data_IF_476351113334
#
_entry.id   IF_476351113334
#
_cell.length_a   1.000
_cell.length_b   1.000
_cell.length_c   1.000
_cell.angle_alpha   90.00
_cell.angle_beta   90.00
_cell.angle_gamma   90.00
#
_symmetry.space_group_name_H-M   'P 1'
#
loop_
_entity.id
_entity.type
_entity.pdbx_description
1 polymer ?
#
# COMPACT_ATOMS: atom_id res chain seq x y z
N UNK A 1 -24.90 3.60 -54.90
CA UNK A 1 -25.04 5.13 -55.61
C UNK A 1 -24.37 6.03 -54.66
N UNK A 2 -23.43 6.90 -55.58
CA UNK A 2 -22.65 7.54 -54.66
C UNK A 2 -23.73 8.61 -53.65
N UNK A 3 -22.88 9.13 -52.91
CA UNK A 3 -23.30 10.47 -51.85
C UNK A 3 -22.84 11.30 -52.63
N UNK A 4 -21.69 11.77 -53.78
CA UNK A 4 -21.07 12.89 -53.92
C UNK A 4 -22.30 13.39 -55.05
N UNK A 5 -21.93 14.87 -55.58
CA UNK A 5 -23.23 14.73 -56.05
C UNK A 5 -22.12 14.99 -57.76
N UNK A 6 -22.71 15.13 -58.68
CA UNK A 6 -21.92 15.67 -59.94
C UNK A 6 -21.74 16.64 -60.27
N UNK A 7 -22.25 17.64 -59.78
CA UNK A 7 -22.76 18.79 -59.84
C UNK A 7 -21.12 19.54 -59.12
N UNK A 8 -20.77 19.11 -58.40
CA UNK A 8 -19.47 19.52 -57.50
C UNK A 8 -18.25 19.21 -58.12
N UNK A 9 -18.11 18.31 -59.48
CA UNK A 9 -17.27 17.40 -60.16
C UNK A 9 -17.20 18.51 -61.05
N UNK A 10 -18.16 18.93 -61.73
CA UNK A 10 -18.59 20.13 -62.63
C UNK A 10 -18.45 21.17 -62.19
N UNK A 11 -18.81 22.18 -60.93
CA UNK A 11 -18.15 23.26 -60.42
C UNK A 11 -16.31 22.73 -60.21
N UNK A 12 -15.63 22.11 -59.72
CA UNK A 12 -14.23 22.07 -60.13
C UNK A 12 -13.58 21.90 -61.40
N UNK A 13 -14.04 21.36 -62.24
CA UNK A 13 -13.53 21.19 -63.58
C UNK A 13 -13.84 22.90 -64.15
N UNK A 14 -15.10 23.44 -64.07
CA UNK A 14 -15.33 25.03 -64.34
C UNK A 14 -13.95 25.64 -63.31
N UNK A 15 -13.82 25.60 -62.58
CA UNK A 15 -12.67 26.57 -61.93
C UNK A 15 -11.69 26.33 -62.62
N UNK A 16 -11.35 25.20 -62.87
CA UNK A 16 -9.26 24.70 -63.86
C UNK A 16 -9.72 25.48 -65.14
N UNK A 17 -10.89 26.10 -65.42
CA UNK A 17 -11.25 26.82 -67.06
C UNK A 17 -11.77 25.57 -68.24
N UNK A 18 -12.52 24.35 -67.66
CA UNK A 18 -12.97 23.33 -68.22
C UNK A 18 -14.83 23.76 -68.64
N UNK A 19 -15.01 24.25 -69.69
CA UNK A 19 -16.45 24.59 -69.19
C UNK A 19 -17.63 23.55 -69.74
N UNK A 20 -17.10 22.49 -70.61
CA UNK A 20 -17.92 21.72 -71.13
C UNK A 20 -17.39 20.35 -71.00
N UNK A 21 -17.09 19.66 -69.65
CA UNK A 21 -17.16 18.02 -69.28
C UNK A 21 -18.35 17.31 -69.99
N UNK A 22 -18.11 16.06 -70.19
CA UNK A 22 -19.17 15.35 -70.57
C UNK A 22 -19.68 14.85 -69.10
N UNK A 23 -21.20 14.34 -69.32
CA UNK A 23 -21.63 13.78 -68.46
C UNK A 23 -21.51 12.39 -67.89
N UNK A 24 -21.30 11.39 -68.73
CA UNK A 24 -20.67 10.74 -68.30
C UNK A 24 -19.27 10.63 -67.27
N UNK A 25 -18.58 11.49 -68.12
CA UNK A 25 -17.13 11.00 -67.04
C UNK A 25 -17.27 11.93 -66.03
N UNK A 26 -18.06 12.92 -65.63
CA UNK A 26 -18.42 13.10 -64.32
C UNK A 26 -19.03 12.06 -62.99
N UNK A 27 -20.52 11.25 -64.07
CA UNK A 27 -20.69 10.11 -63.13
C UNK A 27 -19.64 9.52 -62.60
N UNK A 28 -18.71 9.22 -63.83
CA UNK A 28 -17.57 8.09 -63.61
C UNK A 28 -16.15 8.45 -62.42
N UNK A 29 -15.87 9.89 -62.42
CA UNK A 29 -15.57 9.78 -61.40
C UNK A 29 -15.68 9.76 -60.03
N UNK A 30 -17.13 10.35 -59.41
CA UNK A 30 -17.66 10.60 -58.47
C UNK A 30 -17.48 8.86 -57.79
N UNK A 31 -17.58 7.87 -58.03
CA UNK A 31 -17.29 6.94 -57.21
C UNK A 31 -15.31 6.98 -56.59
N UNK A 32 -14.98 7.07 -57.79
CA UNK A 32 -13.04 7.24 -57.52
C UNK A 32 -13.22 8.04 -56.68
N UNK A 33 -13.46 9.54 -56.56
CA UNK A 33 -13.05 10.42 -55.48
C UNK A 33 -13.99 9.82 -54.11
N UNK A 34 -14.98 9.23 -54.25
CA UNK A 34 -15.59 8.06 -52.95
C UNK A 34 -15.00 7.58 -52.05
N UNK A 35 -13.86 6.77 -53.29
CA UNK A 35 -13.61 5.38 -52.32
C UNK A 35 -11.75 6.57 -51.86
N UNK A 36 -11.26 7.02 -52.72
CA UNK A 36 -10.38 7.82 -52.22
C UNK A 36 -10.46 8.69 -50.81
N UNK A 37 -11.32 9.16 -50.35
CA UNK A 37 -12.22 9.67 -49.36
C UNK A 37 -12.20 8.92 -48.38
N UNK A 38 -12.89 7.86 -48.65
CA UNK A 38 -13.33 6.43 -47.30
C UNK A 38 -12.21 5.82 -47.59
N UNK A 39 -11.19 5.44 -47.88
CA UNK A 39 -9.81 4.92 -47.87
C UNK A 39 -8.46 6.48 -47.09
N UNK A 40 -8.99 7.19 -47.14
CA UNK A 40 -8.29 8.29 -46.24
C UNK A 40 -8.92 7.86 -44.53
N UNK A 41 -10.18 8.20 -44.80
CA UNK A 41 -11.15 7.84 -43.40
C UNK A 41 -10.68 6.82 -42.43
N UNK A 42 -10.31 5.41 -43.54
CA UNK A 42 -10.54 4.84 -42.47
C UNK A 42 -8.86 4.19 -42.00
N UNK A 43 -7.69 5.33 -42.71
CA UNK A 43 -6.25 4.91 -42.14
C UNK A 43 -6.51 6.50 -41.23
N UNK A 44 -7.24 7.22 -41.30
CA UNK A 44 -7.38 8.45 -39.89
C UNK A 44 -7.82 7.54 -38.92
N UNK A 45 -9.11 6.53 -39.04
CA UNK A 45 -9.63 5.57 -37.57
C UNK A 45 -8.72 5.10 -37.39
N UNK A 46 -8.02 4.38 -38.42
CA UNK A 46 -6.77 3.71 -37.07
C UNK A 46 -5.98 4.78 -36.51
N UNK A 47 -5.49 6.03 -36.86
CA UNK A 47 -4.52 6.73 -36.03
C UNK A 47 -5.16 7.01 -34.93
N UNK A 48 -6.51 7.27 -35.12
CA UNK A 48 -7.09 7.60 -33.73
C UNK A 48 -7.32 6.89 -32.69
N UNK A 49 -7.48 5.36 -32.99
CA UNK A 49 -7.59 4.46 -31.92
C UNK A 49 -6.54 3.92 -31.66
N UNK A 50 -5.28 4.22 -32.70
CA UNK A 50 -3.69 4.01 -31.86
C UNK A 50 -3.54 5.37 -30.74
N UNK A 51 -3.99 6.11 -30.93
CA UNK A 51 -4.01 7.41 -29.97
C UNK A 51 -4.65 7.16 -29.07
N UNK A 52 -6.15 6.40 -28.85
CA UNK A 52 -6.43 6.07 -27.65
C UNK A 52 -7.29 6.86 -27.40
N UNK A 53 -7.89 7.33 -28.41
CA UNK A 53 -9.23 8.48 -28.77
C UNK A 53 -10.29 8.12 -29.33
N UNK A 54 -11.51 8.47 -28.54
CA UNK A 54 -13.01 7.83 -29.34
C UNK A 54 -12.99 9.56 -30.35
N UNK A 55 -12.79 10.71 -30.43
CA UNK A 55 -12.83 11.92 -31.30
C UNK A 55 -11.75 11.39 -32.36
N UNK A 56 -12.28 11.90 -33.57
CA UNK A 56 -11.36 11.97 -34.62
C UNK A 56 -10.83 13.48 -34.82
N UNK A 57 -9.42 13.69 -34.68
CA UNK A 57 -9.05 14.80 -34.74
C UNK A 57 -8.50 15.07 -36.49
N UNK A 58 -8.46 16.75 -36.64
CA UNK A 58 -7.23 16.57 -38.07
C UNK A 58 -6.18 16.33 -37.76
N UNK A 59 -5.55 16.17 -36.64
CA UNK A 59 -3.92 15.45 -36.70
C UNK A 59 -3.73 14.20 -37.23
N UNK A 60 -5.43 13.15 -36.60
CA UNK A 60 -5.56 11.94 -37.36
C UNK A 60 -5.59 12.00 -38.91
N UNK A 61 -6.20 12.50 -39.13
CA UNK A 61 -6.66 12.87 -40.91
C UNK A 61 -4.93 13.33 -41.42
N UNK A 62 -4.17 14.13 -41.23
CA UNK A 62 -2.73 15.08 -41.02
C UNK A 62 -1.76 13.76 -41.38
N UNK A 63 -2.02 12.72 -40.43
CA UNK A 63 -0.99 11.22 -40.21
C UNK A 63 -1.43 10.21 -41.28
N UNK A 64 -2.91 10.30 -41.71
CA UNK A 64 -3.38 9.07 -42.72
C UNK A 64 -2.95 9.94 -43.94
N UNK A 65 -2.87 11.40 -44.32
CA UNK A 65 -1.91 12.01 -45.59
C UNK A 65 -1.11 11.78 -45.52
N UNK A 66 -0.01 11.85 -44.43
CA UNK A 66 0.61 11.18 -44.73
C UNK A 66 1.85 9.75 -44.79
N UNK A 67 0.78 8.93 -44.24
CA UNK A 67 1.50 7.32 -44.50
C UNK A 67 0.60 7.17 -46.16
N UNK A 68 -0.31 7.44 -46.91
CA UNK A 68 -0.78 7.39 -48.36
C UNK A 68 0.38 8.48 -49.05
N UNK A 69 0.98 9.00 -48.91
CA UNK A 69 2.34 10.04 -49.73
C UNK A 69 1.45 11.26 -50.32
N UNK A 70 0.19 10.98 -49.74
CA UNK A 70 -0.60 12.94 -50.27
C UNK A 70 0.04 14.01 -49.69
N UNK A 71 -0.27 14.68 -50.44
CA UNK A 71 0.37 16.16 -50.00
C UNK A 71 -0.47 16.82 -48.80
N UNK A 72 0.12 17.09 -47.39
CA UNK A 72 -0.22 17.55 -46.62
C UNK A 72 -1.36 18.72 -47.06
N UNK A 73 -2.25 19.11 -46.25
CA UNK A 73 -3.28 20.14 -46.23
C UNK A 73 -3.38 21.31 -45.16
N UNK A 74 -2.46 22.34 -45.17
CA UNK A 74 -2.79 23.48 -44.26
C UNK A 74 -3.44 23.90 -44.03
N UNK A 75 -3.64 24.52 -42.83
CA UNK A 75 -4.50 25.87 -42.42
C UNK A 75 -5.46 25.10 -41.53
N UNK A 76 -5.40 24.34 -41.05
CA UNK A 76 -6.51 23.33 -39.84
C UNK A 76 -5.98 22.99 -38.32
N UNK A 77 -4.61 23.44 -38.22
CA UNK A 77 -4.47 23.64 -36.48
C UNK A 77 -5.00 24.69 -35.69
N UNK A 78 -5.86 26.00 -36.42
CA UNK A 78 -6.29 26.55 -35.33
C UNK A 78 -8.02 25.94 -33.99
N UNK A 79 -7.79 25.71 -32.98
CA UNK A 79 -9.27 25.00 -32.26
C UNK A 79 -10.33 25.32 -32.60
N UNK A 80 -10.22 26.79 -33.53
CA UNK A 80 -11.59 27.86 -34.09
C UNK A 80 -12.29 26.58 -34.98
N UNK A 81 -13.97 26.36 -35.19
CA UNK A 81 -14.67 25.83 -35.57
C UNK A 81 -14.84 26.46 -36.86
N UNK A 82 -14.56 25.85 -38.18
CA UNK A 82 -15.17 26.49 -39.44
C UNK A 82 -16.97 27.23 -39.63
N UNK A 83 -16.84 28.57 -39.67
CA UNK A 83 -18.29 28.72 -40.34
C UNK A 83 -18.87 29.11 -41.64
N UNK A 84 -18.64 27.67 -42.13
CA UNK A 84 -19.70 27.62 -43.59
C UNK A 84 -20.90 28.41 -43.19
N UNK A 85 -20.88 29.85 -44.41
CA UNK A 85 -22.36 30.55 -44.20
C UNK A 85 -22.95 30.17 -46.10
N UNK A 86 -24.01 30.60 -45.65
CA UNK A 86 -24.70 30.20 -47.08
C UNK A 86 -24.49 31.61 -48.07
N UNK A 87 -24.43 31.54 -49.25
CA UNK A 87 -24.17 32.71 -50.19
C UNK A 87 -25.28 33.22 -50.49
N UNK A 88 -25.65 34.73 -50.48
CA UNK A 88 -27.34 35.39 -51.01
C UNK A 88 -27.14 35.02 -52.19
N UNK A 89 -28.88 35.13 -52.48
CA UNK A 89 -29.25 34.41 -54.06
C UNK A 89 -29.21 32.88 -54.14
N UNK A 90 -28.84 32.19 -53.84
CA UNK A 90 -28.01 30.69 -54.26
C UNK A 90 -28.44 29.56 -52.63
N UNK A 91 -29.14 29.07 -53.24
CA UNK A 91 -29.79 27.66 -51.75
C UNK A 91 -28.20 26.71 -51.65
N UNK A 92 -27.94 26.45 -53.05
CA UNK A 92 -26.81 25.55 -52.62
C UNK A 92 -25.04 25.71 -52.49
N UNK A 93 -25.03 27.48 -52.56
CA UNK A 93 -23.92 27.81 -52.53
C UNK A 93 -23.43 28.21 -51.26
N UNK A 94 -22.22 27.66 -51.00
CA UNK A 94 -21.38 28.01 -49.21
C UNK A 94 -20.20 28.67 -49.65
N UNK A 95 -19.43 29.17 -48.46
CA UNK A 95 -18.65 30.04 -48.62
C UNK A 95 -17.86 30.39 -47.15
N UNK A 96 -16.82 29.99 -46.86
CA UNK A 96 -16.13 29.72 -45.86
C UNK A 96 -15.98 31.57 -45.43
N UNK A 97 -16.50 31.96 -43.75
CA UNK A 97 -16.50 33.36 -43.60
C UNK A 97 -15.25 33.41 -42.74
N UNK A 98 -14.17 33.74 -43.61
CA UNK A 98 -13.06 34.24 -43.61
C UNK A 98 -12.80 35.57 -43.41
N UNK A 99 -12.83 36.40 -42.30
CA UNK A 99 -12.52 38.23 -41.77
C UNK A 99 -10.89 38.52 -41.72
N UNK A 100 -10.52 39.24 -42.75
CA UNK A 100 -9.49 39.87 -42.36
C UNK A 100 -9.04 40.29 -41.66
N UNK A 101 -8.28 40.04 -40.62
CA UNK A 101 -7.60 40.70 -39.25
C UNK A 101 -6.54 41.72 -39.40
N UNK A 102 -6.49 42.84 -38.55
CA UNK A 102 -5.43 43.69 -38.95
C UNK A 102 -4.39 42.91 -37.98
N UNK A 103 -3.05 43.17 -38.11
CA UNK A 103 -1.91 42.38 -37.62
C UNK A 103 -1.61 42.95 -36.32
N UNK A 104 -1.92 44.11 -35.72
CA UNK A 104 -1.60 44.79 -34.85
C UNK A 104 -2.55 44.04 -33.63
N UNK A 105 -4.07 43.65 -33.74
CA UNK A 105 -4.54 42.92 -32.83
C UNK A 105 -3.93 41.33 -32.72
N UNK A 106 -2.93 41.08 -33.80
CA UNK A 106 -2.65 39.23 -32.95
C UNK A 106 -1.63 39.74 -32.39
N UNK A 107 -0.71 40.54 -32.71
CA UNK A 107 0.11 41.36 -32.21
C UNK A 107 0.08 41.15 -30.48
N UNK A 108 -1.16 42.11 -30.38
CA UNK A 108 -1.22 42.61 -29.03
C UNK A 108 -2.32 41.39 -28.35
N UNK A 109 -2.65 40.65 -29.23
CA UNK A 109 -3.59 39.59 -28.11
C UNK A 109 -2.74 38.82 -26.84
N UNK A 110 -3.81 38.79 -25.81
CA UNK A 110 -3.57 38.29 -24.92
C UNK A 110 -2.67 36.47 -24.93
N UNK A 111 -1.34 35.95 -24.32
CA UNK A 111 -1.13 34.81 -24.65
C UNK A 111 -2.36 33.59 -23.75
N UNK A 112 -2.75 32.43 -24.33
CA UNK A 112 -3.44 32.09 -23.82
C UNK A 112 -2.98 31.17 -22.25
N UNK A 113 -3.66 31.17 -21.15
CA UNK A 113 -3.07 30.14 -20.38
C UNK A 113 -2.94 28.93 -20.37
N UNK A 114 -1.41 28.43 -20.03
CA UNK A 114 -0.97 26.92 -20.12
C UNK A 114 -1.72 26.29 -18.80
N UNK A 115 -1.93 25.00 -19.21
CA UNK A 115 -2.71 24.26 -18.39
C UNK A 115 -1.52 23.65 -17.46
N UNK A 116 -2.07 22.91 -16.25
CA UNK A 116 -1.22 22.49 -15.17
C UNK A 116 -0.02 21.45 -15.88
N UNK A 117 0.60 20.87 -15.62
CA UNK A 117 1.49 19.38 -15.54
C UNK A 117 0.50 18.59 -15.18
N UNK A 118 0.72 17.13 -16.42
CA UNK A 118 0.12 15.94 -15.67
C UNK A 118 0.52 15.30 -14.68
N UNK A 119 -0.31 15.33 -13.78
CA UNK A 119 0.29 14.37 -12.58
C UNK A 119 -0.71 12.90 -12.57
N UNK A 120 -0.82 12.12 -11.53
CA UNK A 120 -1.08 10.67 -11.65
C UNK A 120 -1.76 10.67 -9.90
N UNK A 121 -2.99 10.66 -9.94
CA UNK A 121 -3.90 10.55 -8.78
C UNK A 121 -3.83 8.55 -8.48
N UNK A 122 -3.89 7.78 -7.53
CA UNK A 122 -4.43 6.78 -7.21
C UNK A 122 -5.02 6.44 -5.98
N UNK A 123 -6.15 5.58 -6.67
CA UNK A 123 -7.63 5.34 -5.60
C UNK A 123 -7.86 3.87 -5.64
N UNK A 124 -8.88 3.12 -4.70
CA UNK A 124 -8.83 2.00 -4.73
C UNK A 124 -10.53 1.89 -5.19
N UNK A 125 -10.08 0.88 -6.51
CA UNK A 125 -11.51 0.82 -7.19
C UNK A 125 -12.37 -0.01 -6.59
N UNK A 126 -11.94 -1.35 -6.43
CA UNK A 126 -12.20 -2.51 -5.21
C UNK A 126 -11.86 -2.87 -4.32
N UNK A 127 -12.11 -3.53 -2.86
CA UNK A 127 -11.50 -4.06 -2.48
C UNK A 127 -12.60 -5.73 -1.89
N UNK A 128 -12.27 -6.86 -2.79
CA UNK A 128 -12.45 -8.05 -2.67
C UNK A 128 -14.16 -7.78 -3.61
N UNK A 129 -13.92 -7.31 -4.87
CA UNK A 129 -14.94 -7.33 -5.50
C UNK A 129 -15.76 -6.32 -5.59
N UNK A 130 -15.91 -5.71 -4.35
CA UNK A 130 -16.65 -4.34 -3.67
C UNK A 130 -16.36 -3.29 -3.96
N UNK A 131 -16.80 -2.37 -4.65
CA UNK A 131 -16.27 -0.97 -4.74
C UNK A 131 -16.89 -0.01 -3.49
N UNK A 132 -15.45 0.75 -3.09
CA UNK A 132 -15.75 1.82 -1.97
C UNK A 132 -16.10 2.22 -2.27
N UNK A 133 -17.38 3.38 -1.26
CA UNK A 133 -18.08 4.77 -1.70
C UNK A 133 -17.04 6.03 -0.81
N UNK A 134 -15.93 5.81 -2.27
CA UNK A 134 -15.48 7.34 -2.06
C UNK A 134 -15.49 8.13 -3.36
N UNK A 135 -15.54 9.44 -2.87
CA UNK A 135 -15.46 10.49 -4.42
C UNK A 135 -15.31 10.06 -5.34
N UNK A 136 -14.11 9.44 -5.58
CA UNK A 136 -13.66 9.42 -7.00
C UNK A 136 -13.92 8.12 -7.57
N UNK A 137 -14.63 7.51 -6.94
CA UNK A 137 -15.60 6.02 -7.32
C UNK A 137 -16.98 6.41 -7.60
N UNK A 138 -17.64 6.44 -9.12
CA UNK A 138 -18.82 6.99 -9.57
C UNK A 138 -19.94 5.52 -8.65
N UNK A 139 -20.90 5.93 -8.40
CA UNK A 139 -22.05 5.02 -7.72
C UNK A 139 -22.52 4.04 -8.66
N UNK A 140 -23.04 2.77 -8.50
CA UNK A 140 -23.09 1.96 -9.91
C UNK A 140 -24.33 2.38 -10.45
N UNK A 141 -25.01 3.03 -9.49
CA UNK A 141 -26.41 3.47 -10.02
C UNK A 141 -26.49 4.80 -10.96
N UNK A 142 -25.04 5.35 -10.56
CA UNK A 142 -24.59 6.71 -12.39
C UNK A 142 -24.34 6.06 -13.09
N UNK A 143 -23.75 4.82 -13.15
CA UNK A 143 -23.20 4.40 -14.26
C UNK A 143 -24.35 3.37 -14.96
N UNK A 144 -25.42 3.01 -14.44
CA UNK A 144 -26.62 2.61 -15.41
C UNK A 144 -27.03 3.78 -15.57
N UNK A 145 -27.45 5.08 -15.00
CA UNK A 145 -28.33 6.12 -15.51
C UNK A 145 -27.38 6.53 -17.24
N UNK A 146 -26.39 6.44 -17.22
CA UNK A 146 -25.97 6.98 -18.70
C UNK A 146 -26.12 6.23 -20.07
N UNK A 147 -26.70 5.15 -19.86
CA UNK A 147 -27.57 4.48 -21.00
C UNK A 147 -28.96 4.50 -20.91
N UNK A 148 -29.59 5.54 -19.86
CA UNK A 148 -30.45 5.53 -19.64
C UNK A 148 -31.19 7.29 -19.64
N UNK A 149 -31.10 7.99 -20.06
CA UNK A 149 -31.53 9.75 -20.08
C UNK A 149 -33.15 9.11 -19.66
N UNK A 150 -33.26 9.74 -18.53
CA UNK A 150 -34.37 10.41 -18.08
C UNK A 150 -34.42 9.88 -16.44
N UNK A 151 -34.23 10.75 -15.13
CA UNK A 151 -35.59 11.28 -14.52
C UNK A 151 -34.48 11.41 -13.24
N UNK A 152 -34.24 12.87 -12.55
CA UNK A 152 -34.17 13.31 -11.26
C UNK A 152 -34.71 12.46 -9.96
N UNK A 153 -33.88 12.58 -8.82
CA UNK A 153 -33.76 13.77 -7.76
C UNK A 153 -33.23 13.62 -6.63
N UNK A 154 -32.58 13.89 -6.11
CA UNK A 154 -31.59 14.19 -4.77
C UNK A 154 -31.94 13.53 -3.61
N UNK A 155 -31.13 13.13 -2.91
CA UNK A 155 -30.98 13.65 -1.10
C UNK A 155 -29.62 12.49 -0.77
N UNK A 156 -28.84 13.71 -0.41
CA UNK A 156 -27.81 13.38 0.90
C UNK A 156 -28.51 12.58 2.33
N UNK A 157 -27.38 11.76 2.86
CA UNK A 157 -27.52 11.30 4.18
C UNK A 157 -26.06 10.74 4.82
N UNK A 158 -25.39 11.10 5.15
CA UNK A 158 -23.90 10.72 5.46
C UNK A 158 -24.26 9.61 6.42
N UNK A 159 -24.01 8.68 6.28
CA UNK A 159 -23.96 6.86 6.88
C UNK A 159 -22.76 6.67 7.11
N UNK A 160 -21.84 6.52 8.54
CA UNK A 160 -20.94 5.58 8.35
C UNK A 160 -20.41 4.11 8.09
N UNK A 161 -19.68 4.04 7.05
CA UNK A 161 -19.47 2.33 6.25
C UNK A 161 -18.92 1.86 7.59
N UNK A 162 -20.02 1.16 8.42
CA UNK A 162 -20.09 0.14 9.05
C UNK A 162 -19.70 -1.17 8.22
N UNK A 163 -18.42 -1.49 8.25
CA UNK A 163 -17.76 -2.62 7.50
C UNK A 163 -19.47 -3.85 8.18
N UNK A 164 -20.47 -3.95 8.10
CA UNK A 164 -20.67 -5.46 8.20
C UNK A 164 -20.56 -6.15 7.30
N UNK A 165 -19.74 -7.11 7.34
CA UNK A 165 -19.38 -8.21 6.57
C UNK A 165 -20.36 -8.56 5.86
N UNK A 166 -21.14 -8.04 4.51
CA UNK A 166 -22.36 -8.97 4.20
C UNK A 166 -22.40 -9.67 2.49
N UNK A 167 -21.03 -10.18 2.75
CA UNK A 167 -21.06 -11.72 2.08
C UNK A 167 -20.87 -12.72 2.67
N UNK A 168 -21.64 -13.48 2.55
CA UNK A 168 -22.68 -15.12 2.79
C UNK A 168 -21.02 -15.22 1.60
N UNK A 169 -19.78 -15.13 1.42
CA UNK A 169 -18.83 -16.11 1.08
C UNK A 169 -19.70 -17.72 0.40
N UNK A 170 -20.21 -17.39 -0.39
CA UNK A 170 -20.19 -18.41 -1.11
C UNK A 170 -19.04 -19.86 -1.15
N UNK A 171 -18.66 -20.24 -0.03
CA UNK A 171 -17.53 -20.79 0.21
C UNK A 171 -18.21 -22.30 -0.25
N UNK A 172 -17.55 -22.80 -0.85
CA UNK A 172 -17.62 -24.30 -1.90
C UNK A 172 -17.92 -25.33 -0.70
N UNK A 173 -18.35 -26.09 -1.19
CA UNK A 173 -18.48 -27.49 -0.12
C UNK A 173 -16.88 -28.17 0.54
N UNK A 174 -15.66 -28.44 -0.41
CA UNK A 174 -14.55 -28.30 -0.47
C UNK A 174 -14.19 -27.61 0.85
N UNK A 175 -14.29 -26.11 0.54
CA UNK A 175 -13.79 -25.28 1.19
C UNK A 175 -14.20 -25.16 2.88
N UNK A 176 -15.64 -25.35 3.07
CA UNK A 176 -16.05 -25.18 4.07
C UNK A 176 -15.29 -26.62 4.91
N UNK A 177 -15.21 -28.06 3.92
CA UNK A 177 -14.59 -29.03 4.95
C UNK A 177 -13.05 -28.75 5.13
N UNK A 178 -12.51 -27.71 4.18
CA UNK A 178 -11.14 -27.55 4.54
C UNK A 178 -10.62 -26.93 5.84
N UNK A 179 -11.94 -25.83 5.68
CA UNK A 179 -11.85 -24.72 6.98
C UNK A 179 -12.03 -25.95 8.17
N UNK A 180 -13.61 -26.60 8.24
CA UNK A 180 -13.06 -27.68 9.80
C UNK A 180 -12.28 -28.55 9.79
N UNK A 181 -11.67 -29.17 8.71
CA UNK A 181 -10.44 -30.01 8.89
C UNK A 181 -8.93 -28.83 9.66
N UNK A 182 -8.96 -27.40 9.25
CA UNK A 182 -7.42 -26.86 9.75
C UNK A 182 -8.26 -26.99 11.31
N UNK A 183 -9.60 -26.63 11.76
CA UNK A 183 -9.67 -25.71 12.94
C UNK A 183 -10.26 -26.74 14.00
N UNK A 184 -10.21 -28.45 13.53
CA UNK A 184 -10.55 -29.09 14.10
C UNK A 184 -9.00 -29.50 14.68
N UNK A 185 -7.72 -29.61 13.85
CA UNK A 185 -6.47 -29.89 13.87
C UNK A 185 -5.91 -29.04 14.74
N UNK A 186 -6.14 -27.66 14.76
CA UNK A 186 -5.66 -26.49 15.49
C UNK A 186 -5.70 -26.71 16.98
N UNK A 187 -7.60 -27.08 17.34
CA UNK A 187 -7.58 -27.88 18.75
C UNK A 187 -7.20 -28.87 18.74
N UNK A 188 -6.12 -29.32 18.11
CA UNK A 188 -5.38 -30.78 18.43
C UNK A 188 -4.10 -30.52 18.54
N UNK A 189 -3.75 -29.46 19.49
CA UNK A 189 -2.30 -28.53 19.47
C UNK A 189 -0.93 -29.76 18.88
N UNK A 190 -0.77 -30.71 19.24
CA UNK A 190 0.07 -31.73 18.99
C UNK A 190 0.12 -32.51 17.89
N UNK A 191 -0.99 -32.53 16.66
CA UNK A 191 -0.77 -34.05 15.95
C UNK A 191 0.55 -33.41 15.22
N UNK A 192 1.24 -34.34 14.39
CA UNK A 192 2.30 -34.03 13.25
C UNK A 192 1.36 -33.45 11.62
N UNK A 193 -0.29 -34.43 11.68
CA UNK A 193 -0.82 -33.36 10.74
C UNK A 193 -1.08 -31.75 10.95
N UNK A 194 -0.71 -31.54 12.33
CA UNK A 194 -1.01 -29.86 12.26
C UNK A 194 0.17 -29.15 11.90
N UNK A 195 1.07 -30.09 11.70
CA UNK A 195 2.18 -29.32 11.29
C UNK A 195 1.95 -29.50 9.47
N UNK A 196 1.81 -30.54 8.99
CA UNK A 196 1.28 -30.86 7.76
C UNK A 196 0.52 -29.77 7.12
N UNK A 197 -0.86 -29.44 7.92
CA UNK A 197 -2.07 -28.18 7.53
C UNK A 197 -1.11 -26.83 7.66
N UNK A 198 -0.09 -26.10 8.72
CA UNK A 198 0.42 -25.16 8.78
C UNK A 198 0.87 -24.47 7.56
N UNK A 199 1.67 -25.73 7.24
CA UNK A 199 2.35 -25.78 5.80
C UNK A 199 1.31 -25.54 4.67
N UNK A 200 0.26 -26.34 4.27
CA UNK A 200 -0.71 -26.65 3.69
C UNK A 200 -0.95 -24.60 3.45
N UNK A 201 -1.58 -24.03 4.08
CA UNK A 201 -1.86 -23.10 4.88
C UNK A 201 -1.00 -21.95 4.06
N UNK A 202 0.34 -22.47 4.64
CA UNK A 202 1.49 -21.00 3.79
C UNK A 202 1.69 -21.30 2.21
N UNK A 203 1.32 -22.04 1.52
CA UNK A 203 1.62 -22.70 0.54
C UNK A 203 0.27 -22.49 -0.86
N UNK A 204 -1.08 -22.86 -0.09
CA UNK A 204 -1.52 -23.23 -1.68
C UNK A 204 -2.60 -22.01 -1.56
N UNK A 205 -2.48 -22.14 -2.57
CA UNK A 205 -3.64 -20.74 -3.55
C UNK A 205 -4.91 -20.91 -3.58
N UNK A 206 -5.71 -19.72 -3.40
CA UNK A 206 -7.17 -19.64 -3.45
C UNK A 206 -8.09 -19.78 -2.27
N UNK A 207 -7.27 -20.18 -1.26
CA UNK A 207 -7.63 -19.67 0.11
C UNK A 207 -8.03 -18.55 0.52
N UNK A 208 -8.27 -17.32 -0.03
CA UNK A 208 -8.31 -15.63 -0.26
C UNK A 208 -9.86 -15.71 0.69
N UNK A 209 -10.67 -16.76 0.00
CA UNK A 209 -11.95 -16.62 0.42
C UNK A 209 -11.68 -17.14 2.32
N UNK A 210 -11.57 -18.06 2.08
CA UNK A 210 -11.01 -18.12 4.11
C UNK A 210 -10.89 -17.32 5.02
N UNK A 211 -10.28 -16.27 4.50
CA UNK A 211 -9.43 -15.51 5.71
C UNK A 211 -10.48 -15.09 7.03
N UNK A 212 -11.37 -14.36 5.87
CA UNK A 212 -12.14 -13.82 6.84
C UNK A 212 -12.76 -14.65 7.99
N UNK A 213 -12.63 -15.73 7.91
CA UNK A 213 -13.73 -16.64 8.45
C UNK A 213 -11.92 -17.02 9.73
N UNK A 214 -11.53 -17.25 9.10
CA UNK A 214 -9.79 -17.55 9.94
C UNK A 214 -9.57 -16.34 11.02
N UNK A 215 -9.57 -15.27 10.30
CA UNK A 215 -9.31 -14.08 11.49
C UNK A 215 -10.49 -14.28 12.55
N UNK A 216 -11.57 -14.47 12.39
CA UNK A 216 -13.28 -14.39 13.16
C UNK A 216 -12.57 -15.42 13.95
N UNK A 217 -12.41 -16.74 13.17
CA UNK A 217 -12.23 -18.05 14.22
C UNK A 217 -10.45 -17.66 15.29
N UNK A 218 -10.21 -17.11 14.83
CA UNK A 218 -8.84 -16.96 15.46
C UNK A 218 -8.92 -15.56 16.91
N UNK A 219 -9.88 -14.65 16.74
CA UNK A 219 -10.22 -14.05 17.07
C UNK A 219 -11.15 -14.17 18.62
N UNK A 220 -12.13 -15.23 18.14
CA UNK A 220 -12.59 -16.21 18.72
C UNK A 220 -12.58 -16.56 20.14
N UNK A 221 -11.38 -17.80 19.21
CA UNK A 221 -10.48 -18.76 20.54
C UNK A 221 -9.55 -17.81 21.17
N UNK A 222 -8.79 -16.83 20.80
CA UNK A 222 -7.94 -16.24 21.63
C UNK A 222 -9.12 -15.63 22.59
N UNK A 223 -9.57 -14.94 22.69
CA UNK A 223 -11.06 -14.73 23.85
C UNK A 223 -11.48 -15.63 24.98
N UNK A 224 -12.19 -16.78 24.07
CA UNK A 224 -12.74 -17.58 24.47
C UNK A 224 -11.75 -18.78 25.40
N UNK A 225 -10.66 -18.46 25.01
CA UNK A 225 -9.77 -19.94 25.84
C UNK A 225 -8.29 -19.42 25.93
N UNK A 226 -8.39 -18.36 27.03
CA UNK A 226 -6.76 -17.59 27.43
C UNK A 226 -5.97 -18.90 28.23
N UNK A 227 -6.66 -19.77 28.67
CA UNK A 227 -6.40 -20.67 29.65
C UNK A 227 -5.37 -21.67 29.26
N UNK A 228 -5.50 -21.92 27.97
CA UNK A 228 -5.26 -23.38 26.87
C UNK A 228 -4.13 -22.77 26.61
N UNK A 229 -2.79 -22.36 26.83
CA UNK A 229 -1.57 -22.53 26.44
C UNK A 229 -1.44 -23.34 25.09
N UNK A 230 -1.31 -24.83 24.90
CA UNK A 230 -1.13 -25.46 23.53
C UNK A 230 -1.87 -24.99 22.16
N UNK A 231 -3.10 -24.01 22.91
CA UNK A 231 -3.93 -23.74 21.91
C UNK A 231 -3.94 -22.55 21.31
N UNK A 232 -3.69 -21.43 22.53
CA UNK A 232 -2.79 -20.44 21.70
C UNK A 232 -1.73 -20.47 21.10
N UNK A 233 -0.60 -20.82 21.10
CA UNK A 233 0.03 -21.82 20.63
C UNK A 233 0.48 -22.01 19.50
N UNK A 234 -0.94 -22.86 18.87
CA UNK A 234 -1.57 -23.09 18.02
C UNK A 234 -2.06 -21.96 17.25
N UNK A 235 -2.79 -21.01 17.43
CA UNK A 235 -3.40 -19.95 16.62
C UNK A 235 -2.13 -19.24 16.52
N UNK A 236 -1.30 -18.88 16.97
CA UNK A 236 -0.14 -18.35 16.77
C UNK A 236 0.28 -18.51 15.99
N UNK A 237 0.92 -19.85 15.13
CA UNK A 237 1.44 -20.81 14.68
C UNK A 237 0.60 -20.49 13.34
N UNK A 238 -0.40 -20.74 13.50
CA UNK A 238 -1.61 -20.63 11.78
C UNK A 238 -1.91 -18.85 11.73
N UNK A 239 -1.65 -18.14 12.32
CA UNK A 239 -1.23 -16.55 12.21
C UNK A 239 0.03 -16.75 11.31
N UNK A 240 1.14 -17.26 11.71
CA UNK A 240 2.61 -16.98 10.89
C UNK A 240 2.09 -17.96 9.76
N UNK A 241 1.47 -19.21 9.55
CA UNK A 241 1.52 -19.42 8.53
C UNK A 241 0.61 -18.68 7.40
N UNK A 242 -0.34 -18.04 7.50
CA UNK A 242 -1.20 -17.42 6.79
C UNK A 242 -0.49 -15.89 6.35
N UNK A 243 0.63 -15.22 7.37
CA UNK A 243 1.28 -13.98 7.16
C UNK A 243 2.37 -14.46 6.13
N UNK A 244 2.62 -16.12 5.88
CA UNK A 244 4.07 -16.10 5.02
C UNK A 244 3.38 -16.90 3.75
N UNK A 245 2.00 -16.87 3.76
CA UNK A 245 1.60 -17.03 2.39
C UNK A 245 1.69 -16.03 1.51
N UNK A 246 2.67 -15.97 0.35
CA UNK A 246 2.10 -15.10 -0.72
C UNK A 246 0.89 -14.76 -1.45
N UNK A 247 -0.04 -15.65 -2.00
CA UNK A 247 -0.70 -15.66 -2.54
C UNK A 247 -2.12 -15.03 -1.52
N UNK A 248 -2.13 -14.50 -0.70
CA UNK A 248 -3.06 -14.22 0.24
C UNK A 248 -2.75 -12.60 0.27
N UNK A 249 -3.29 -11.41 0.12
CA UNK A 249 -3.84 -10.65 0.39
C UNK A 249 -4.60 -10.25 1.81
N UNK A 250 -3.80 -10.57 2.97
CA UNK A 250 -4.63 -10.18 4.66
C UNK A 250 -4.46 -8.73 4.92
N UNK A 251 -3.87 -8.09 4.21
CA UNK A 251 -3.83 -6.14 4.74
C UNK A 251 -4.92 -5.98 4.87
N UNK A 252 -6.22 -5.92 4.53
CA UNK A 252 -7.52 -5.67 4.83
C UNK A 252 -8.09 -6.33 6.07
N UNK A 253 -7.55 -7.48 6.78
CA UNK A 253 -7.89 -8.23 7.86
C UNK A 253 -6.68 -7.64 9.02
N UNK A 254 -5.85 -6.75 8.55
CA UNK A 254 -4.99 -7.07 9.65
C UNK A 254 -5.41 -5.96 11.15
N UNK A 255 -6.11 -4.92 10.72
CA UNK A 255 -6.36 -4.37 12.18
C UNK A 255 -7.99 -5.32 13.01
N UNK A 256 -8.32 -5.94 11.89
CA UNK A 256 -9.32 -7.33 13.03
C UNK A 256 -8.07 -7.99 13.96
N UNK A 257 -6.96 -8.72 13.09
CA UNK A 257 -6.23 -9.73 13.35
C UNK A 257 -5.46 -8.97 14.93
N UNK A 258 -4.84 -7.89 14.33
CA UNK A 258 -3.74 -7.40 15.84
C UNK A 258 -4.72 -7.98 16.69
N UNK A 259 -5.73 -7.05 17.42
CA UNK A 259 -6.38 -6.86 18.77
C UNK A 259 -5.67 -8.40 19.45
N UNK A 260 -6.04 -9.66 18.52
CA UNK A 260 -5.86 -11.20 19.28
C UNK A 260 -4.47 -11.17 19.60
N UNK A 261 -3.41 -10.77 18.69
CA UNK A 261 -2.06 -11.01 18.84
C UNK A 261 -1.47 -10.24 19.70
N UNK A 262 -1.92 -8.53 19.89
CA UNK A 262 -1.44 -7.83 21.02
C UNK A 262 -2.11 -8.64 22.31
N UNK A 263 -3.05 -9.47 22.42
CA UNK A 263 -3.40 -9.73 23.55
C UNK A 263 -3.22 -10.89 23.66
N UNK A 264 -2.55 -11.66 23.33
CA UNK A 264 -1.55 -13.03 23.54
C UNK A 264 -0.60 -12.39 24.27
N UNK A 265 0.26 -11.59 23.54
CA UNK A 265 1.62 -10.42 24.09
C UNK A 265 1.48 -9.72 25.61
N UNK A 266 0.13 -9.40 25.47
CA UNK A 266 0.10 -8.52 26.90
C UNK A 266 -0.98 -9.14 27.99
N UNK A 267 -1.57 -10.32 27.41
CA UNK A 267 -2.53 -10.97 28.84
C UNK A 267 -1.74 -10.78 29.84
N UNK A 268 -3.07 -10.81 30.89
CA UNK A 268 -2.63 -10.34 32.47
C UNK A 268 -2.52 -12.02 32.81
N UNK A 269 -3.13 -12.93 32.46
CA UNK A 269 -3.03 -14.17 32.44
C UNK A 269 -3.27 -15.53 31.31
N UNK A 270 -2.15 -15.98 31.26
CA UNK A 270 -1.85 -17.04 30.01
C UNK A 270 -1.68 -18.59 30.42
N UNK A 271 -2.64 -19.22 30.18
CA UNK A 271 -2.82 -20.42 30.76
C UNK A 271 -2.94 -21.15 32.14
N UNK A 272 -3.32 -22.04 32.02
CA UNK A 272 -4.26 -22.26 34.08
C UNK A 272 -3.06 -22.70 34.85
N UNK A 273 -1.85 -23.29 34.55
CA UNK A 273 -0.73 -23.32 35.34
C UNK A 273 0.10 -22.17 35.85
N UNK A 274 1.26 -22.76 36.30
CA UNK A 274 2.05 -21.71 36.65
C UNK A 274 3.43 -22.51 35.93
N UNK A 275 3.16 -23.53 35.48
CA UNK A 275 4.36 -24.38 34.75
C UNK A 275 4.17 -23.92 33.45
N UNK A 276 3.29 -23.46 33.07
CA UNK A 276 3.33 -23.54 31.12
C UNK A 276 3.90 -22.07 31.19
N UNK A 277 4.91 -22.74 29.88
CA UNK A 277 5.85 -21.97 29.26
C UNK A 277 5.60 -20.62 28.72
N UNK A 278 4.51 -19.50 28.96
CA UNK A 278 4.06 -18.38 28.70
C UNK A 278 4.84 -17.43 28.44
N UNK A 279 6.15 -17.59 28.48
CA UNK A 279 7.08 -16.77 28.16
C UNK A 279 7.71 -16.66 26.48
N UNK A 280 7.21 -18.38 26.12
CA UNK A 280 7.76 -18.81 25.01
C UNK A 280 6.79 -18.44 23.88
N UNK A 281 5.47 -18.14 24.72
CA UNK A 281 4.39 -17.71 23.58
C UNK A 281 4.61 -16.48 23.82
N UNK A 282 5.17 -15.36 24.28
CA UNK A 282 5.14 -13.77 24.37
C UNK A 282 6.53 -13.51 23.74
N UNK A 283 7.57 -14.63 23.47
CA UNK A 283 8.09 -14.42 22.73
C UNK A 283 8.23 -14.24 21.10
N UNK A 284 7.39 -15.62 20.96
CA UNK A 284 6.59 -15.98 19.46
C UNK A 284 5.74 -14.57 18.86
N UNK A 285 5.03 -14.31 19.59
CA UNK A 285 4.14 -13.14 19.36
C UNK A 285 4.70 -12.10 19.06
N UNK A 286 6.10 -12.01 19.96
CA UNK A 286 6.68 -10.37 19.90
C UNK A 286 7.57 -10.73 18.45
N UNK A 287 7.59 -11.77 17.97
CA UNK A 287 8.82 -11.93 16.58
C UNK A 287 7.69 -11.61 15.60
N UNK A 288 6.37 -12.35 15.61
CA UNK A 288 5.50 -12.48 14.64
C UNK A 288 4.99 -10.42 14.82
N UNK A 289 4.53 -10.08 15.33
CA UNK A 289 4.44 -8.93 15.90
C UNK A 289 5.77 -7.77 14.58
N UNK A 290 6.54 -8.19 14.72
CA UNK A 290 7.77 -7.96 13.85
C UNK A 290 7.83 -7.82 12.98
N UNK A 291 7.21 -9.17 11.88
CA UNK A 291 7.16 -9.37 10.87
C UNK A 291 6.03 -8.80 10.34
N UNK A 292 5.06 -8.93 11.07
CA UNK A 292 4.04 -7.91 10.25
C UNK A 292 4.19 -5.93 10.35
N UNK A 293 4.78 -5.96 11.02
CA UNK A 293 5.78 -4.53 10.97
C UNK A 293 6.29 -4.05 9.93
N UNK A 294 7.63 -5.28 9.13
CA UNK A 294 8.09 -5.53 8.42
C UNK A 294 7.29 -5.14 7.34
N UNK A 295 6.54 -6.02 7.18
CA UNK A 295 5.84 -6.70 5.72
C UNK A 295 5.07 -5.58 5.20
N UNK A 296 4.14 -4.73 6.83
CA UNK A 296 3.53 -3.92 6.39
C UNK A 296 3.47 -2.54 6.85
N UNK A 297 4.40 -2.10 7.40
CA UNK A 297 4.39 -1.02 8.06
C UNK A 297 4.79 0.03 7.05
N UNK A 298 5.17 0.00 6.20
CA UNK A 298 5.37 1.16 4.75
C UNK A 298 3.57 1.24 4.27
N UNK A 299 3.07 0.37 4.17
CA UNK A 299 1.78 0.55 3.73
C UNK A 299 0.66 1.01 4.54
N UNK A 300 0.90 0.47 6.27
CA UNK A 300 0.13 1.27 7.02
C UNK A 300 0.78 1.93 7.77
N UNK A 301 0.86 3.27 7.77
CA UNK A 301 1.81 4.15 8.71
C UNK A 301 1.07 4.49 10.03
N UNK A 302 0.16 4.30 10.42
CA UNK A 302 -0.49 4.23 11.49
C UNK A 302 -0.12 3.08 12.25
N UNK A 303 -0.35 2.09 11.46
CA UNK A 303 -0.12 0.67 12.53
C UNK A 303 1.21 0.32 13.85
N UNK A 304 2.41 0.69 13.28
CA UNK A 304 3.46 0.83 14.00
C UNK A 304 3.44 1.99 15.24
N UNK A 305 2.48 2.80 14.94
CA UNK A 305 2.44 4.68 16.08
C UNK A 305 1.37 3.54 17.38
N UNK A 306 0.02 2.84 16.30
CA UNK A 306 -1.07 2.84 17.18
C UNK A 306 -0.10 0.99 18.26
N UNK A 307 0.40 0.41 17.83
CA UNK A 307 0.52 -0.72 18.61
C UNK A 307 2.35 -0.38 19.57
N UNK A 308 3.11 1.10 19.38
CA UNK A 308 4.01 1.55 20.12
C UNK A 308 3.38 2.18 21.43
N UNK A 309 2.03 2.93 21.01
CA UNK A 309 1.43 3.52 22.23
C UNK A 309 1.02 2.41 22.80
N UNK A 310 0.18 1.29 22.35
CA UNK A 310 -0.67 0.37 23.22
C UNK A 310 0.14 -0.34 24.12
N UNK A 311 1.63 -0.94 23.52
CA UNK A 311 2.90 -1.71 24.17
C UNK A 311 3.27 -0.49 25.54
N UNK A 312 3.69 0.78 25.35
CA UNK A 312 3.84 1.71 25.84
C UNK A 312 3.26 1.75 26.87
N UNK A 313 1.75 1.77 27.20
CA UNK A 313 0.49 2.56 27.88
C UNK A 313 1.25 1.09 29.22
N UNK A 314 1.24 -0.50 28.05
CA UNK A 314 1.26 -1.56 29.44
C UNK A 314 2.55 -1.40 29.75
N UNK A 315 3.47 -0.82 29.60
CA UNK A 315 4.78 -0.97 29.99
C UNK A 315 5.08 0.55 31.40
N UNK A 316 4.45 1.09 30.75
CA UNK A 316 4.72 2.95 32.31
C UNK A 316 3.73 2.48 33.27
N UNK A 317 2.34 1.83 33.02
CA UNK A 317 1.60 1.47 33.94
C UNK A 317 2.19 0.43 35.10
N UNK A 318 1.90 1.19 36.51
CA UNK A 318 2.53 0.36 37.41
C UNK A 318 1.55 -0.82 37.87
N UNK A 319 0.38 -0.40 37.86
CA UNK A 319 -0.63 -1.29 37.86
C UNK A 319 -0.46 -2.83 37.61
N UNK A 320 0.31 -3.36 36.50
CA UNK A 320 0.19 -4.31 35.63
C UNK A 320 0.96 -5.07 36.16
N UNK A 321 0.45 -6.65 35.54
CA UNK A 321 1.68 -7.83 36.38
C UNK A 321 2.96 -7.82 35.45
N UNK A 322 4.11 -8.20 35.89
CA UNK A 322 4.94 -8.35 35.57
C UNK A 322 5.41 -9.65 34.03
N UNK A 323 4.08 -10.36 33.92
CA UNK A 323 4.37 -10.91 32.76
C UNK A 323 3.91 -10.34 31.63
N UNK A 324 2.77 -9.07 31.93
CA UNK A 324 2.40 -7.79 30.97
C UNK A 324 3.56 -7.02 30.70
N UNK A 325 3.79 -6.67 31.70
CA UNK A 325 5.76 -5.40 31.58
C UNK A 325 6.53 -6.34 30.56
N UNK A 326 7.24 -7.76 30.95
CA UNK A 326 7.12 -8.59 29.91
C UNK A 326 7.43 -7.93 28.30
N UNK A 327 6.06 -8.53 28.28
CA UNK A 327 5.47 -8.71 26.52
C UNK A 327 5.14 -7.68 26.09
N UNK A 328 5.41 -6.54 27.06
CA UNK A 328 5.48 -5.04 26.50
C UNK A 328 6.97 -4.99 25.98
N UNK A 329 8.06 -5.14 26.63
CA UNK A 329 9.16 -4.85 26.36
C UNK A 329 9.84 -5.94 25.51
N UNK A 330 9.74 -7.13 25.52
CA UNK A 330 9.81 -7.90 24.28
C UNK A 330 9.08 -7.56 22.74
N UNK A 331 8.30 -6.91 23.16
CA UNK A 331 7.44 -6.23 21.91
C UNK A 331 7.80 -5.14 21.09
N UNK A 332 8.31 -4.25 22.40
CA UNK A 332 8.83 -2.91 22.16
C UNK A 332 10.05 -3.22 21.50
N UNK A 333 11.14 -4.11 21.76
CA UNK A 333 12.48 -4.45 21.49
C UNK A 333 12.25 -4.89 19.83
N UNK A 334 11.51 -5.81 19.53
CA UNK A 334 11.04 -6.88 18.46
C UNK A 334 10.88 -5.25 17.15
N UNK A 335 10.51 -4.25 17.55
CA UNK A 335 10.29 -3.16 16.70
C UNK A 335 11.58 -2.47 16.02
N UNK A 336 12.06 -2.60 16.99
CA UNK A 336 13.84 -1.94 16.51
C UNK A 336 14.76 -1.54 17.55
N UNK A 337 15.99 -1.04 17.06
CA UNK A 337 16.87 0.23 18.29
C UNK A 337 16.04 1.39 18.33
N UNK A 338 15.69 1.52 17.24
CA UNK A 338 15.32 3.31 17.39
C UNK A 338 14.22 3.44 18.58
N UNK A 339 13.28 2.50 18.78
CA UNK A 339 12.06 2.33 19.66
C UNK A 339 12.51 1.86 20.96
N UNK A 340 13.76 1.07 21.51
CA UNK A 340 14.26 0.73 22.29
C UNK A 340 14.54 2.06 23.25
N UNK A 341 15.17 3.11 22.07
CA UNK A 341 16.53 3.82 22.21
C UNK A 341 15.19 5.14 22.88
N UNK A 342 14.36 5.32 22.24
CA UNK A 342 13.42 6.22 22.72
C UNK A 342 12.26 6.68 23.34
N UNK A 343 12.35 4.93 23.59
CA UNK A 343 10.67 4.42 24.72
C UNK A 343 11.00 3.76 26.00
N UNK A 344 12.36 2.86 26.34
CA UNK A 344 12.93 2.01 26.93
C UNK A 344 14.14 2.70 27.86
N UNK A 345 14.62 3.49 27.29
CA UNK A 345 16.22 3.97 27.73
C UNK A 345 15.69 4.91 28.70
N UNK A 346 15.38 5.82 27.87
CA UNK A 346 14.58 6.94 29.56
C UNK A 346 14.14 6.96 30.59
N UNK A 347 13.22 6.14 30.71
CA UNK A 347 11.94 5.29 31.76
C UNK A 347 13.12 4.43 32.49
N UNK A 348 14.28 3.71 32.18
CA UNK A 348 14.72 2.64 32.48
C UNK A 348 15.01 2.98 33.95
N UNK A 349 15.54 3.79 34.51
CA UNK A 349 15.98 4.13 36.02
C UNK A 349 14.77 3.96 37.10
N UNK A 350 13.53 5.23 35.90
CA UNK A 350 12.71 5.01 37.06
C UNK A 350 12.00 3.43 37.22
N UNK A 351 12.15 2.60 35.93
CA UNK A 351 11.49 1.54 36.31
C UNK A 351 12.07 0.57 37.31
N UNK A 352 13.58 0.80 36.93
CA UNK A 352 14.72 -0.16 37.90
C UNK A 352 14.45 0.19 39.47
N UNK A 353 14.02 1.29 39.72
CA UNK A 353 13.68 1.53 41.01
C UNK A 353 12.49 0.95 41.48
N UNK A 354 11.48 0.70 40.70
CA UNK A 354 10.14 -0.19 41.27
C UNK A 354 10.58 -1.77 40.65
N UNK A 355 11.40 -1.98 39.79
CA UNK A 355 12.04 -3.35 40.14
C UNK A 355 12.71 -4.14 40.75
N UNK A 356 13.74 -3.50 41.39
CA UNK A 356 14.95 -3.91 42.51
C UNK A 356 14.43 -4.40 43.52
N UNK A 357 13.26 -3.59 44.70
CA UNK A 357 12.42 -4.44 45.79
C UNK A 357 12.05 -5.60 45.79
N UNK A 358 11.63 -6.05 44.49
CA UNK A 358 10.97 -7.46 44.15
C UNK A 358 12.16 -8.07 43.97
N UNK A 359 13.40 -8.48 43.51
CA UNK A 359 14.30 -8.97 43.22
C UNK A 359 15.35 -9.28 44.64
N UNK A 360 15.04 -8.43 46.07
CA UNK A 360 15.74 -8.73 47.04
C UNK A 360 15.66 -9.81 47.28
N UNK A 361 16.76 -10.33 48.43
CA UNK A 361 16.01 -11.65 49.17
C UNK A 361 15.65 -11.46 50.50
N UNK A 362 15.40 -10.60 50.96
CA UNK A 362 15.27 -10.55 52.09
C UNK A 362 13.15 -11.06 52.65
N UNK A 363 12.60 -11.06 51.45
CA UNK A 363 10.94 -11.01 51.91
C UNK A 363 10.58 -12.76 51.21
N UNK A 364 10.67 -13.54 51.99
CA UNK A 364 10.03 -14.93 51.42
C UNK A 364 8.46 -15.12 51.13
N UNK A 365 8.13 -14.08 50.74
CA UNK A 365 6.74 -14.59 50.51
C UNK A 365 6.13 -14.90 49.09
N UNK A 366 7.02 -14.73 47.65
CA UNK A 366 6.85 -15.30 46.47
C UNK A 366 7.85 -15.35 45.47
N UNK A 367 8.28 -17.11 45.52
CA UNK A 367 9.72 -17.50 44.57
C UNK A 367 9.25 -16.88 43.30
N UNK A 368 8.03 -17.16 43.17
CA UNK A 368 6.89 -17.17 41.32
C UNK A 368 7.33 -15.69 40.74
N UNK A 369 7.01 -14.47 41.64
CA UNK A 369 7.24 -13.19 41.48
C UNK A 369 8.71 -12.76 41.35
N UNK A 370 9.90 -13.23 42.17
CA UNK A 370 10.84 -12.89 42.20
C UNK A 370 12.00 -13.54 40.38
N UNK A 371 11.37 -14.81 40.16
CA UNK A 371 11.10 -15.24 38.90
C UNK A 371 11.00 -14.35 37.86
N UNK A 372 9.70 -13.86 37.46
CA UNK A 372 9.01 -12.78 37.17
C UNK A 372 10.44 -11.65 36.98
N UNK A 373 10.16 -11.28 38.25
CA UNK A 373 11.22 -9.49 38.05
C UNK A 373 12.58 -10.10 37.39
N UNK A 374 13.34 -11.23 37.73
CA UNK A 374 14.48 -11.60 36.75
C UNK A 374 14.29 -11.79 35.34
N UNK A 375 13.32 -12.58 35.04
CA UNK A 375 13.10 -12.27 33.74
C UNK A 375 12.45 -10.96 32.56
N UNK A 376 11.81 -9.84 33.47
CA UNK A 376 11.65 -8.96 32.83
C UNK A 376 12.90 -8.16 32.59
N UNK A 377 13.88 -8.05 33.86
CA UNK A 377 15.16 -7.75 34.35
C UNK A 377 16.48 -8.42 32.73
N UNK A 378 16.19 -9.47 32.55
CA UNK A 378 16.79 -10.18 31.44
C UNK A 378 16.21 -9.50 30.12
N UNK A 379 15.32 -9.33 30.03
CA UNK A 379 14.63 -8.95 28.74
C UNK A 379 14.97 -7.39 28.46
N UNK A 380 15.01 -6.32 29.59
CA UNK A 380 15.66 -5.49 29.50
C UNK A 380 17.07 -5.38 29.18
N UNK A 381 18.16 -6.02 29.90
CA UNK A 381 19.13 -6.47 29.59
C UNK A 381 19.48 -6.53 28.13
N UNK A 382 19.08 -7.43 27.60
CA UNK A 382 18.67 -7.78 26.06
C UNK A 382 18.62 -6.67 25.12
N UNK A 383 17.67 -6.28 25.12
CA UNK A 383 16.67 -5.05 24.40
C UNK A 383 17.60 -4.11 24.90
N UNK A 384 18.51 -3.56 25.91
CA UNK A 384 19.12 -2.06 25.65
C UNK A 384 20.73 -2.55 25.03
N UNK A 385 21.03 -4.09 25.55
CA UNK A 385 22.14 -4.44 25.06
C UNK A 385 21.83 -4.72 23.81
N UNK A 386 21.23 -4.72 22.82
CA UNK A 386 21.21 -4.70 21.40
C UNK A 386 21.21 -3.52 20.66
N UNK A 387 19.87 -2.99 21.43
CA UNK A 387 20.20 -1.21 21.24
C UNK A 387 21.80 -0.50 21.08
N UNK A 388 22.75 -0.76 21.93
CA UNK A 388 23.48 -0.56 22.12
C UNK A 388 24.96 -1.05 20.84
N UNK A 389 24.47 -2.03 20.91
CA UNK A 389 25.59 -3.07 19.78
C UNK A 389 25.25 -2.81 18.31
N UNK A 390 24.35 -2.52 18.53
CA UNK A 390 23.95 -1.81 16.69
C UNK A 390 24.06 -0.80 16.60
N UNK A 391 24.48 0.30 17.45
CA UNK A 391 25.08 1.21 17.47
C UNK A 391 26.19 1.36 17.73
N UNK A 392 26.98 0.34 18.34
CA UNK A 392 28.55 -0.07 18.18
C UNK A 392 28.93 -0.44 16.76
N UNK A 393 28.03 -1.33 16.01
CA UNK A 393 28.21 -2.24 14.98
C UNK A 393 28.24 -0.65 14.09
N UNK A 394 27.34 0.22 13.79
CA UNK A 394 27.18 1.61 13.01
C UNK A 394 28.60 2.19 13.28
N UNK A 395 29.43 2.21 14.53
CA UNK A 395 30.16 3.13 14.68
C UNK A 395 31.56 2.20 13.72
N UNK A 396 31.69 0.55 13.84
CA UNK A 396 32.70 0.00 13.55
C UNK A 396 33.06 0.34 11.87
N UNK A 397 32.24 0.72 11.26
CA UNK A 397 31.86 0.70 10.05
C UNK A 397 33.01 2.21 9.64
N UNK A 398 33.12 2.78 10.53
CA UNK A 398 33.97 4.38 10.38
C UNK A 398 34.72 4.00 11.24
N UNK A 399 35.13 3.37 12.15
CA UNK A 399 36.68 3.10 12.57
C UNK A 399 37.18 1.63 12.29
N UNK A 400 37.00 1.74 10.98
CA UNK A 400 38.29 0.63 10.11
C UNK A 400 39.40 1.42 9.95
N UNK A 401 40.66 0.90 10.40
CA UNK A 401 41.69 2.13 10.19
C UNK A 401 42.25 1.85 8.36
N UNK A 402 42.65 3.47 8.36
CA UNK A 402 43.22 2.86 6.44
C UNK A 402 44.74 2.04 6.62
N UNK A 403 43.91 1.35 5.90
CA UNK A 403 45.29 0.47 5.71
C UNK A 403 46.57 1.22 5.49
N UNK A 404 47.67 1.02 5.88
CA UNK A 404 49.18 1.80 5.59
C UNK A 404 49.23 3.24 6.50
N UNK A 405 49.91 3.00 7.52
CA UNK A 405 51.14 4.28 7.72
C UNK A 405 51.78 3.33 8.75
N UNK A 406 52.66 2.95 8.25
CA UNK A 406 54.26 2.49 9.34
C UNK A 406 54.91 3.67 9.79
N UNK A 407 54.73 4.08 11.49
CA UNK A 407 55.28 4.92 12.22
C UNK A 407 56.80 3.74 12.71
N UNK A 408 57.47 4.11 12.38
CA UNK A 408 58.61 3.65 13.08
C UNK A 408 58.66 4.70 14.06
N UNK A 409 58.86 4.58 15.17
CA UNK A 409 59.31 5.36 16.68
C UNK A 409 59.72 4.43 17.28
N UNK A 410 61.42 4.80 17.66
CA UNK A 410 62.14 4.29 18.52
C UNK A 410 62.14 5.23 19.69
N UNK A 411 61.79 4.81 20.80
CA UNK A 411 61.75 5.46 22.33
C UNK A 411 61.47 4.03 23.20
N UNK A 412 62.49 4.37 24.17
CA UNK A 412 62.51 3.34 25.21
C UNK A 412 61.47 3.59 26.14
N UNK A 413 60.73 2.23 26.53
CA UNK A 413 59.50 2.51 27.61
C UNK A 413 60.46 1.58 28.79
N UNK A 414 59.97 2.89 29.89
CA UNK A 414 60.24 2.41 31.51
C UNK A 414 58.91 2.29 31.73
N UNK A 415 59.19 1.10 32.40
CA UNK A 415 58.26 0.23 32.84
C UNK A 415 57.82 0.68 34.58
N UNK A 416 56.96 1.43 35.13
CA UNK A 416 56.39 1.83 36.24
C UNK A 416 55.15 1.50 36.28
N UNK A 417 54.99 -0.23 37.24
CA UNK A 417 53.58 -0.51 37.59
C UNK A 417 52.92 -0.21 38.82
N UNK A 418 51.63 0.61 38.63
CA UNK A 418 50.84 0.57 39.93
C UNK A 418 49.50 0.33 39.56
N UNK A 419 49.71 -0.25 40.70
CA UNK A 419 48.10 -1.40 41.02
C UNK A 419 46.87 -0.68 40.93
N UNK A 420 46.01 -1.10 39.87
CA UNK A 420 44.47 -0.66 40.04
C UNK A 420 43.33 -1.42 40.75
N UNK A 421 42.97 -0.66 41.31
CA UNK A 421 41.57 -0.88 42.15
C UNK A 421 40.40 -1.41 41.32
N UNK A 422 39.29 -2.11 41.68
CA UNK A 422 38.51 -2.48 40.75
C UNK A 422 37.37 -1.13 40.17
N UNK A 423 37.13 -0.94 38.80
CA UNK A 423 36.49 0.06 38.31
C UNK A 423 35.17 -0.90 38.30
N UNK A 424 33.88 -0.27 38.32
CA UNK A 424 32.57 -0.53 38.60
C UNK A 424 32.49 0.45 36.89
N UNK A 425 32.17 -1.04 36.06
CA UNK A 425 31.66 -0.38 34.29
C UNK A 425 30.86 0.49 34.30
N UNK A 426 29.88 0.59 35.13
CA UNK A 426 28.28 0.89 34.91
C UNK A 426 28.89 2.90 35.42
N UNK A 427 29.30 3.23 36.07
CA UNK A 427 29.40 5.01 36.59
C UNK A 427 30.14 5.72 35.37
N UNK A 428 31.02 5.55 34.39
CA UNK A 428 31.51 5.92 33.56
C UNK A 428 30.97 6.61 32.15
N UNK A 429 29.53 5.70 31.83
CA UNK A 429 28.80 5.59 30.46
C UNK A 429 27.79 6.81 30.98
N UNK A 430 27.41 7.20 32.41
CA UNK A 430 26.17 8.27 32.06
C UNK A 430 26.39 9.54 31.66
N UNK A 431 27.67 9.63 31.82
CA UNK A 431 28.34 11.07 31.46
C UNK A 431 28.68 11.48 30.44
N UNK A 432 28.90 10.66 28.97
CA UNK A 432 28.98 10.52 27.94
C UNK A 432 27.20 10.66 26.97
N UNK A 433 26.15 10.39 27.68
CA UNK A 433 25.06 10.75 26.92
C UNK A 433 24.47 12.08 26.93
N UNK A 434 24.55 12.97 27.23
CA UNK A 434 24.32 14.16 27.65
C UNK A 434 25.18 15.82 26.95
N UNK A 435 26.15 15.10 25.80
CA UNK A 435 26.36 15.74 24.39
C UNK A 435 26.17 15.51 23.51
N UNK A 436 25.24 15.39 22.75
CA UNK A 436 24.35 15.12 21.40
C UNK A 436 23.59 15.31 21.09
#
# INVERSE_FOLDING_TARGET
>A
MSNVPKEAIEVVAQSIGISNLSPDVALALTPDVEYRVREIMQEAIKCMRHSRRTVLTTDDVDSALKLRNVEPIYGFASGDPLRFKRAAGHKDLFYIDDNDVEFKDVIEAPLPRAPLGVSVTAHWLAIEGVQPAIPENAPIEALAAYSDVKKSEYKEDGIPVDIKLPVKHVLSRELQLYFEKITELTRRSSSTLFKEALVSLATDSGLHALVPYFTCFIADEVTRNLNSFPLLFALMRLVRSLLQNPHIHIEPYLQQLMPSVITCLVAKRLGNRYTDNHWELRNFTANLVSSICKRFGHVYHNLQPRLTRTLLHAFLDPTKTLPQHYGAIQGLAALGPSVVRLLILPNLDSYMQLLEPEMILEKPKNEIKRHEAWRVYGALLKAAGQCMHDRLKMFHSLLSPPAHAIWKSKGRVATTMTSMPSFNLFSCYATCLKIH
#
